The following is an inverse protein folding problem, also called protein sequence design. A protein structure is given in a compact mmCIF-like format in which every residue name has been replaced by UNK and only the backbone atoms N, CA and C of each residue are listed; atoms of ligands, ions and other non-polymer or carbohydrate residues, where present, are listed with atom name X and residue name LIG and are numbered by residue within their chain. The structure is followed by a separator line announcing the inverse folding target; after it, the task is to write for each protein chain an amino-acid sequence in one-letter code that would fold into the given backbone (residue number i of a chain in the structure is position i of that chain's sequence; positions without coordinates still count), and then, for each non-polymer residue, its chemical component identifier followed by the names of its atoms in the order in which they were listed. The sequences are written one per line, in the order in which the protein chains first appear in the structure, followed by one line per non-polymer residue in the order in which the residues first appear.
data_IF_116558253144
#
_entry.id   IF_116558253144
#
_cell.length_a   1.000
_cell.length_b   1.000
_cell.length_c   1.000
_cell.angle_alpha   90.00
_cell.angle_beta   90.00
_cell.angle_gamma   90.00
#
_symmetry.space_group_name_H-M   'P 1'
#
loop_
_entity.id
_entity.type
_entity.pdbx_description
1 polymer ?
#
# COMPACT_ATOMS: atom_id res chain seq x y z
N UNK A 1 27.70 64.53 -49.63
CA UNK A 1 26.85 64.25 -47.71
C UNK A 1 26.46 63.18 -48.37
N UNK A 2 26.76 62.04 -47.73
CA UNK A 2 25.43 60.46 -47.92
C UNK A 2 25.10 60.19 -46.64
N UNK A 3 24.06 60.58 -46.35
CA UNK A 3 23.72 59.57 -45.18
C UNK A 3 23.16 58.35 -44.70
N UNK A 4 24.10 58.04 -44.28
CA UNK A 4 23.67 56.07 -44.17
C UNK A 4 22.68 55.59 -43.31
N UNK A 5 21.71 55.06 -43.71
CA UNK A 5 20.69 54.63 -43.02
C UNK A 5 20.96 53.24 -42.01
N UNK A 6 21.21 53.88 -40.47
CA UNK A 6 21.37 53.09 -39.80
C UNK A 6 20.87 51.95 -39.74
N UNK A 7 21.09 50.64 -39.38
CA UNK A 7 20.02 49.57 -39.00
C UNK A 7 19.54 49.77 -37.95
N UNK A 8 18.94 49.58 -37.27
CA UNK A 8 18.60 49.41 -35.96
C UNK A 8 18.96 47.64 -35.49
N UNK A 9 19.71 47.47 -34.77
CA UNK A 9 19.65 46.73 -33.77
C UNK A 9 18.81 46.65 -33.78
N UNK A 10 17.69 45.09 -34.04
CA UNK A 10 16.93 44.28 -33.63
C UNK A 10 17.53 43.37 -32.07
N UNK A 11 17.05 43.78 -30.73
CA UNK A 11 17.54 42.98 -29.57
C UNK A 11 16.79 41.37 -30.11
N UNK A 12 17.73 40.46 -30.34
CA UNK A 12 17.35 39.08 -30.16
C UNK A 12 17.43 39.06 -28.68
N UNK A 13 16.84 38.21 -28.20
CA UNK A 13 17.10 37.40 -27.18
C UNK A 13 17.40 36.31 -26.92
N UNK A 14 18.56 36.62 -25.73
CA UNK A 14 20.35 35.32 -26.31
C UNK A 14 18.83 34.04 -25.66
N UNK A 15 19.69 33.07 -26.67
CA UNK A 15 18.66 31.88 -26.54
C UNK A 15 19.44 31.54 -24.68
N UNK A 16 19.12 30.93 -24.08
CA UNK A 16 19.78 31.28 -22.66
C UNK A 16 20.00 29.64 -22.94
N UNK A 17 21.04 28.88 -23.40
CA UNK A 17 21.49 27.39 -23.35
C UNK A 17 21.44 27.17 -22.03
N UNK A 18 20.33 26.00 -22.03
CA UNK A 18 20.28 25.19 -20.94
C UNK A 18 21.37 24.31 -20.55
N UNK A 19 22.21 24.24 -19.41
CA UNK A 19 23.04 23.68 -19.10
C UNK A 19 22.61 22.12 -18.74
N UNK A 20 23.24 20.66 -19.34
CA UNK A 20 22.60 19.68 -18.55
C UNK A 20 23.49 19.02 -17.28
N UNK A 21 22.99 18.69 -16.48
CA UNK A 21 23.40 18.34 -15.29
C UNK A 21 22.87 17.00 -14.88
N UNK A 22 24.20 16.01 -14.54
CA UNK A 22 23.46 14.78 -14.33
C UNK A 22 23.30 14.94 -12.70
N UNK A 23 22.22 14.00 -11.98
CA UNK A 23 22.02 13.98 -10.40
C UNK A 23 23.33 13.56 -9.96
N UNK A 24 24.40 12.41 -10.31
CA UNK A 24 25.29 12.44 -9.39
C UNK A 24 26.62 13.19 -9.28
N UNK A 25 26.65 14.41 -10.33
CA UNK A 25 27.47 15.66 -10.24
C UNK A 25 27.01 16.92 -9.74
N UNK A 26 25.27 16.56 -9.09
CA UNK A 26 25.00 18.23 -8.37
C UNK A 26 25.67 18.10 -6.76
N UNK A 27 26.07 16.67 -6.06
CA UNK A 27 26.97 17.15 -5.06
C UNK A 27 28.49 17.44 -5.51
N UNK A 28 28.79 17.69 -6.20
CA UNK A 28 30.28 18.16 -6.73
C UNK A 28 29.76 19.69 -6.92
N UNK A 29 28.91 19.66 -7.34
CA UNK A 29 28.64 21.13 -7.74
C UNK A 29 28.91 22.14 -6.93
N UNK A 30 27.40 21.30 -5.96
CA UNK A 30 27.17 22.52 -4.71
C UNK A 30 28.74 22.10 -3.61
N UNK A 31 29.48 21.24 -3.60
CA UNK A 31 30.56 21.38 -2.88
C UNK A 31 31.47 22.48 -3.04
N UNK A 32 31.25 22.28 -4.65
CA UNK A 32 32.61 23.35 -5.19
C UNK A 32 31.86 24.63 -5.14
N UNK A 33 31.04 25.35 -5.04
CA UNK A 33 29.87 26.33 -4.76
C UNK A 33 30.14 26.53 -3.26
N UNK A 34 30.00 26.10 -2.56
CA UNK A 34 30.62 26.15 -1.00
C UNK A 34 31.26 26.97 -0.57
N UNK A 35 32.40 26.12 -0.99
CA UNK A 35 33.84 26.23 -0.97
C UNK A 35 34.00 27.80 -1.68
N UNK A 36 33.76 28.10 -2.73
CA UNK A 36 33.83 29.51 -3.34
C UNK A 36 33.02 30.32 -2.49
N UNK A 37 32.33 30.48 -1.80
CA UNK A 37 31.46 31.23 -1.14
C UNK A 37 31.73 31.49 0.29
N UNK A 38 32.27 30.69 0.74
CA UNK A 38 33.49 30.34 2.17
C UNK A 38 34.32 31.53 2.00
N UNK A 39 34.97 31.38 0.63
CA UNK A 39 36.47 31.72 0.37
C UNK A 39 35.70 33.39 0.20
N UNK A 40 34.63 33.67 -0.64
CA UNK A 40 34.24 35.23 -0.72
C UNK A 40 33.61 35.51 0.41
N UNK A 41 32.85 34.94 1.83
CA UNK A 41 32.58 35.60 2.73
C UNK A 41 33.97 36.05 3.60
N UNK A 42 35.14 35.16 3.46
CA UNK A 42 35.83 35.46 4.33
C UNK A 42 36.94 36.94 4.11
N UNK A 43 36.85 37.06 2.93
CA UNK A 43 37.90 37.87 1.55
C UNK A 43 37.01 39.45 1.91
N UNK A 44 35.47 39.08 1.94
CA UNK A 44 34.33 40.30 2.37
C UNK A 44 34.33 40.74 3.81
N UNK A 45 35.03 39.90 5.03
CA UNK A 45 34.70 40.00 6.45
C UNK A 45 36.29 40.62 6.64
N UNK A 46 36.97 40.17 5.98
CA UNK A 46 38.35 41.07 6.66
C UNK A 46 38.33 42.92 7.24
N UNK A 47 37.57 43.46 6.07
CA UNK A 47 38.25 45.00 5.88
C UNK A 47 36.75 45.36 7.49
N UNK A 48 35.69 44.41 7.33
CA UNK A 48 34.79 44.82 8.49
C UNK A 48 35.24 44.62 9.18
N UNK A 49 36.26 43.51 9.75
CA UNK A 49 37.02 43.30 11.14
C UNK A 49 38.30 43.99 11.54
N UNK A 50 38.82 44.74 10.29
CA UNK A 50 40.13 45.33 10.41
C UNK A 50 39.29 46.75 11.03
N UNK A 51 38.04 47.59 10.78
CA UNK A 51 37.04 48.18 10.93
C UNK A 51 36.75 48.30 12.31
N UNK A 52 36.29 47.24 12.68
CA UNK A 52 35.67 47.03 14.09
C UNK A 52 36.89 47.08 14.95
N UNK A 53 37.93 46.51 14.91
CA UNK A 53 39.52 46.37 15.88
C UNK A 53 40.40 48.19 15.88
N UNK A 54 40.28 48.24 14.55
CA UNK A 54 40.01 50.16 14.89
C UNK A 54 39.25 51.08 16.28
N UNK A 55 38.11 50.48 15.49
CA UNK A 55 37.22 51.48 16.16
C UNK A 55 36.90 51.24 17.92
N UNK A 56 37.32 49.47 18.41
CA UNK A 56 37.57 49.23 19.51
C UNK A 56 38.60 49.85 20.38
N UNK A 57 39.77 49.80 19.65
CA UNK A 57 41.02 50.54 19.82
C UNK A 57 40.80 52.14 20.15
N UNK A 58 40.20 52.85 19.28
CA UNK A 58 39.45 54.24 19.56
C UNK A 58 38.27 54.53 20.30
N UNK A 59 37.56 53.55 21.21
CA UNK A 59 36.48 53.66 22.22
C UNK A 59 37.64 53.12 23.29
N UNK A 60 38.61 52.09 23.68
CA UNK A 60 39.41 51.87 24.63
C UNK A 60 40.52 53.40 24.88
N UNK A 61 40.59 54.35 23.71
CA UNK A 61 41.40 55.56 24.14
C UNK A 61 40.13 56.29 25.18
N UNK A 62 38.81 56.68 24.30
CA UNK A 62 38.10 57.47 24.73
C UNK A 62 37.63 57.20 26.61
N UNK A 63 37.87 55.75 26.68
CA UNK A 63 37.64 55.46 28.26
C UNK A 63 38.95 55.68 29.01
N UNK A 64 40.02 55.28 28.56
CA UNK A 64 41.32 55.53 29.62
C UNK A 64 41.35 57.18 29.22
N UNK A 65 41.10 58.22 28.46
CA UNK A 65 40.79 59.36 29.21
C UNK A 65 39.81 59.77 29.70
N UNK A 66 38.74 58.99 29.43
CA UNK A 66 37.39 59.62 30.71
C UNK A 66 37.98 58.61 32.23
N UNK A 67 38.95 58.10 32.62
CA UNK A 67 39.47 57.57 33.68
C UNK A 67 40.60 58.96 34.19
N UNK A 68 40.74 59.47 33.29
CA UNK A 68 41.59 60.48 34.03
C UNK A 68 41.10 61.84 34.11
N UNK A 69 39.94 61.77 33.71
CA UNK A 69 39.01 63.27 34.04
C UNK A 69 38.72 63.35 35.21
N UNK A 70 38.46 64.48 36.18
CA UNK A 70 38.08 64.56 37.50
C UNK A 70 36.67 64.95 37.27
N UNK A 71 35.37 64.22 38.26
CA UNK A 71 34.39 64.34 38.00
C UNK A 71 34.12 66.16 38.94
N UNK A 72 33.59 66.30 38.23
CA UNK A 72 32.64 67.80 38.89
C UNK A 72 31.63 67.46 39.35
N UNK A 73 31.54 67.26 41.10
CA UNK A 73 30.88 66.96 42.01
C UNK A 73 30.80 67.77 43.24
N UNK A 74 30.80 69.16 42.76
CA UNK A 74 30.50 69.82 43.63
C UNK A 74 28.49 70.66 43.99
N UNK A 75 28.69 69.82 42.74
CA UNK A 75 27.00 70.49 42.54
C UNK A 75 25.79 68.88 42.65
N UNK A 76 26.25 67.63 43.56
CA UNK A 76 25.90 66.60 43.54
C UNK A 76 25.27 66.00 44.50
N UNK A 77 24.10 65.78 45.12
CA UNK A 77 23.86 65.06 46.04
C UNK A 77 24.58 63.84 47.04
N UNK A 78 25.32 64.28 48.24
CA UNK A 78 26.33 62.55 48.15
C UNK A 78 25.87 61.47 48.38
N UNK A 79 24.44 61.02 48.13
CA UNK A 79 23.64 59.69 47.71
C UNK A 79 24.23 59.56 46.30
N UNK A 80 24.02 60.21 45.15
CA UNK A 80 24.04 60.31 43.82
C UNK A 80 25.54 60.58 43.66
N UNK A 81 26.62 60.73 44.28
CA UNK A 81 28.05 61.15 44.08
C UNK A 81 28.34 59.90 44.25
N UNK A 82 27.88 58.60 45.28
CA UNK A 82 28.28 57.58 45.68
C UNK A 82 28.19 56.77 44.15
N UNK A 83 26.62 56.85 43.75
CA UNK A 83 26.16 55.79 42.46
C UNK A 83 26.92 56.67 41.11
N UNK A 84 27.10 57.70 41.23
CA UNK A 84 28.08 58.03 39.70
C UNK A 84 29.15 57.76 40.06
N UNK A 85 30.01 57.33 40.72
CA UNK A 85 31.78 57.07 41.02
C UNK A 85 31.67 55.71 40.66
N UNK A 86 30.60 54.53 41.45
CA UNK A 86 30.42 53.56 41.28
C UNK A 86 30.44 52.80 39.93
N UNK A 87 29.27 54.16 39.25
CA UNK A 87 28.93 53.80 37.50
C UNK A 87 29.95 54.04 36.86
N UNK A 88 30.83 55.41 37.04
CA UNK A 88 32.19 55.38 36.17
C UNK A 88 33.26 54.89 36.33
N UNK A 89 33.17 54.02 37.68
CA UNK A 89 34.45 52.83 37.99
C UNK A 89 33.72 51.66 36.41
N UNK A 90 32.90 51.23 36.85
CA UNK A 90 32.03 50.08 36.24
C UNK A 90 32.02 50.15 34.47
N UNK A 91 31.29 51.78 34.22
CA UNK A 91 31.97 51.84 32.67
C UNK A 91 33.26 51.70 32.38
N UNK A 92 33.97 52.10 32.60
CA UNK A 92 35.67 52.01 32.75
C UNK A 92 36.10 50.45 32.70
N UNK A 93 35.80 49.76 33.72
CA UNK A 93 36.65 48.83 33.61
C UNK A 93 36.18 48.31 32.65
N UNK A 94 34.25 47.57 32.50
CA UNK A 94 33.86 46.89 31.62
C UNK A 94 34.24 47.18 30.48
N UNK A 95 34.21 48.69 29.82
CA UNK A 95 34.40 48.86 28.62
C UNK A 95 36.27 48.82 28.04
N UNK A 96 36.88 49.36 29.20
CA UNK A 96 38.35 48.70 28.88
C UNK A 96 38.64 47.39 28.64
N UNK A 97 37.96 46.64 29.49
CA UNK A 97 38.03 45.27 29.50
C UNK A 97 38.27 44.44 28.27
N UNK A 98 36.71 44.97 27.67
CA UNK A 98 35.91 44.44 26.54
C UNK A 98 36.82 44.49 24.86
N UNK A 99 37.05 45.85 25.17
CA UNK A 99 37.76 47.17 24.16
C UNK A 99 39.40 46.24 23.96
N UNK A 100 40.04 46.18 24.65
CA UNK A 100 41.43 45.55 24.65
C UNK A 100 41.13 43.70 24.00
N UNK A 101 39.93 42.97 23.99
CA UNK A 101 40.12 42.13 23.55
C UNK A 101 40.46 41.69 22.37
N UNK A 102 41.88 40.87 21.56
CA UNK A 102 41.78 40.87 20.33
C UNK A 102 40.46 39.94 19.80
N UNK A 103 39.79 40.80 19.01
CA UNK A 103 39.41 39.85 17.99
C UNK A 103 40.19 39.40 16.63
N UNK A 104 39.66 37.91 16.66
CA UNK A 104 41.30 36.76 15.82
C UNK A 104 41.19 37.40 14.56
N UNK A 105 42.30 37.05 13.84
CA UNK A 105 42.86 37.51 12.14
C UNK A 105 42.13 36.40 11.96
N UNK A 106 41.14 36.71 10.61
CA UNK A 106 40.75 35.11 9.77
C UNK A 106 41.49 34.82 8.60
N UNK A 107 41.56 33.64 8.75
CA UNK A 107 41.98 33.18 7.38
C UNK A 107 41.31 32.68 6.42
N UNK A 108 40.73 31.56 8.07
CA UNK A 108 39.61 30.35 7.29
C UNK A 108 37.60 30.98 7.77
N UNK A 109 37.23 30.37 7.40
CA UNK A 109 35.81 30.47 7.30
C UNK A 109 34.97 29.87 9.24
N UNK A 110 35.98 29.27 9.82
CA UNK A 110 36.24 29.26 10.93
C UNK A 110 36.82 30.35 12.01
N UNK A 111 37.53 30.78 11.76
CA UNK A 111 38.11 31.68 12.14
C UNK A 111 37.02 32.77 12.12
N UNK A 112 36.29 33.20 11.12
CA UNK A 112 35.44 34.05 10.95
C UNK A 112 33.78 33.67 11.89
N UNK A 113 33.50 32.91 12.02
CA UNK A 113 32.31 32.21 13.02
C UNK A 113 33.16 33.09 14.59
N UNK A 114 34.26 32.40 14.76
CA UNK A 114 34.56 32.60 16.09
C UNK A 114 35.08 34.12 16.07
N UNK A 115 35.54 35.46 14.99
CA UNK A 115 35.62 36.42 14.90
C UNK A 115 34.25 36.77 15.22
N UNK A 116 33.27 36.66 14.66
CA UNK A 116 31.58 37.35 14.50
C UNK A 116 31.63 37.46 16.00
N UNK A 117 31.10 35.68 16.87
CA UNK A 117 30.75 35.56 17.63
C UNK A 117 31.92 36.87 18.71
N UNK A 118 33.28 36.90 18.68
CA UNK A 118 33.93 37.73 20.21
C UNK A 118 33.05 38.86 19.67
N UNK A 119 33.43 40.06 18.72
CA UNK A 119 32.58 40.91 18.42
C UNK A 119 31.49 40.74 18.58
N UNK A 120 30.53 40.62 18.28
CA UNK A 120 29.03 40.16 19.01
C UNK A 120 28.95 40.47 21.25
N UNK A 121 29.47 39.40 21.37
CA UNK A 121 29.97 39.45 22.66
C UNK A 121 30.42 40.68 23.63
N UNK A 122 31.50 41.14 22.81
CA UNK A 122 32.47 42.87 23.01
C UNK A 122 30.88 43.58 23.09
N UNK A 123 30.02 43.97 21.85
CA UNK A 123 28.96 44.61 21.52
C UNK A 123 28.31 44.53 22.51
N UNK A 124 27.84 43.46 23.15
CA UNK A 124 26.67 43.14 24.33
C UNK A 124 27.73 43.76 25.51
N UNK A 125 28.79 43.35 26.22
CA UNK A 125 29.15 43.49 27.19
C UNK A 125 29.18 45.11 26.94
N UNK A 126 29.38 45.80 26.07
CA UNK A 126 29.36 47.34 26.08
C UNK A 126 28.22 47.99 26.36
N UNK A 127 27.27 46.90 25.48
CA UNK A 127 25.62 47.95 25.40
C UNK A 127 25.12 47.48 26.91
N UNK A 128 25.39 46.53 27.38
CA UNK A 128 24.71 46.47 28.94
C UNK A 128 25.24 47.02 30.00
N UNK A 129 26.77 46.74 29.79
CA UNK A 129 27.01 48.09 30.84
C UNK A 129 26.63 49.41 31.02
N UNK A 130 26.46 50.23 29.37
CA UNK A 130 26.16 51.61 29.11
C UNK A 130 24.32 51.44 29.38
N UNK A 131 23.92 50.76 29.40
CA UNK A 131 22.49 50.13 29.29
C UNK A 131 21.89 50.31 30.80
N UNK A 132 22.83 49.65 31.43
CA UNK A 132 22.41 49.60 33.33
C UNK A 132 23.06 51.13 33.84
N UNK A 133 23.72 51.48 33.09
CA UNK A 133 24.10 53.11 34.15
C UNK A 133 23.91 54.29 32.87
N UNK A 134 22.59 54.25 32.40
CA UNK A 134 22.32 54.71 31.38
C UNK A 134 21.81 56.39 31.99
N UNK A 135 20.95 56.59 33.17
CA UNK A 135 20.43 57.30 33.71
C UNK A 135 21.89 58.13 34.38
N UNK A 136 22.40 57.97 35.02
CA UNK A 136 24.04 58.19 35.42
C UNK A 136 24.98 58.67 34.99
N UNK A 137 25.25 58.14 33.18
CA UNK A 137 26.79 58.64 32.25
C UNK A 137 26.59 59.99 32.31
N UNK A 138 25.76 60.65 32.18
CA UNK A 138 25.77 62.09 31.27
C UNK A 138 26.25 62.59 32.39
N UNK A 139 26.51 62.55 33.66
CA UNK A 139 27.02 63.53 34.77
C UNK A 139 28.88 63.02 34.60
N UNK A 140 29.56 61.75 33.97
CA UNK A 140 30.75 61.84 33.86
C UNK A 140 31.44 61.66 32.74
N UNK A 141 30.53 61.12 31.24
CA UNK A 141 30.86 60.90 30.50
C UNK A 141 30.30 62.04 29.38
N UNK A 142 29.93 63.30 29.72
CA UNK A 142 29.01 64.24 28.64
C UNK A 142 29.80 64.66 27.66
N UNK A 143 31.10 64.85 27.57
CA UNK A 143 31.99 65.54 26.58
C UNK A 143 32.30 64.65 25.64
N UNK A 144 32.57 62.77 26.50
CA UNK A 144 32.51 61.82 25.46
C UNK A 144 31.80 60.98 24.53
N UNK A 145 30.36 61.46 25.52
CA UNK A 145 29.25 60.50 24.83
C UNK A 145 29.32 60.86 23.28
N UNK A 146 29.21 61.73 22.94
CA UNK A 146 29.12 61.64 21.30
C UNK A 146 29.88 60.88 19.77
N UNK A 147 31.47 61.20 20.87
CA UNK A 147 32.40 59.86 19.70
C UNK A 147 32.26 58.37 20.44
N UNK A 148 32.03 58.47 21.68
CA UNK A 148 32.00 56.86 22.02
C UNK A 148 30.60 56.30 21.70
N UNK A 149 29.64 57.14 21.29
CA UNK A 149 28.37 56.74 20.52
C UNK A 149 28.45 56.43 18.80
N UNK A 150 29.18 57.58 18.37
CA UNK A 150 29.71 57.24 16.74
C UNK A 150 30.52 55.99 16.50
N UNK A 151 31.77 55.75 17.25
CA UNK A 151 32.76 54.56 16.88
C UNK A 151 31.74 53.63 17.52
N UNK A 152 30.61 53.41 18.37
CA UNK A 152 30.02 52.65 18.85
C UNK A 152 29.09 52.21 17.50
N UNK A 153 28.59 52.91 16.93
CA UNK A 153 27.78 52.65 16.04
C UNK A 153 28.22 51.80 14.66
N UNK A 154 29.82 52.62 14.29
CA UNK A 154 30.09 51.80 13.58
C UNK A 154 30.67 50.27 14.05
N UNK A 155 31.46 50.47 14.98
CA UNK A 155 31.24 48.49 15.32
C UNK A 155 29.45 48.26 15.19
N UNK A 156 28.82 48.54 15.84
CA UNK A 156 27.38 47.80 15.39
C UNK A 156 27.00 47.81 14.21
N UNK A 157 27.65 48.67 13.46
CA UNK A 157 27.10 48.72 12.18
C UNK A 157 27.55 47.53 11.11
N UNK A 158 28.97 47.25 10.92
CA UNK A 158 29.90 46.36 11.09
C UNK A 158 29.54 44.79 11.05
N UNK A 159 29.59 44.39 12.83
CA UNK A 159 28.92 43.46 13.02
C UNK A 159 27.96 42.88 12.89
N UNK A 160 26.55 44.16 12.37
CA UNK A 160 25.54 43.67 11.93
C UNK A 160 25.37 42.87 10.25
N UNK A 161 26.90 43.79 9.58
CA UNK A 161 26.78 43.57 8.35
C UNK A 161 27.27 41.72 8.19
N UNK A 162 28.65 41.57 9.10
CA UNK A 162 29.13 40.24 9.62
C UNK A 162 27.84 39.10 9.70
N UNK A 163 27.66 39.44 10.84
CA UNK A 163 26.26 38.39 11.39
C UNK A 163 25.67 38.27 9.65
N UNK A 164 25.17 39.16 9.11
CA UNK A 164 24.10 39.00 8.48
C UNK A 164 24.50 38.34 7.48
N UNK A 165 26.13 38.13 7.07
CA UNK A 165 26.93 37.39 5.53
C UNK A 165 26.88 35.81 6.42
N UNK A 166 26.86 36.39 7.37
CA UNK A 166 27.14 34.03 7.86
C UNK A 166 25.43 33.72 7.63
N UNK A 167 24.26 34.63 8.18
CA UNK A 167 23.24 33.86 8.12
C UNK A 167 22.45 33.81 7.11
N UNK A 168 23.09 34.54 5.90
CA UNK A 168 22.53 34.74 4.71
C UNK A 168 23.60 32.97 4.22
N UNK A 169 25.03 32.97 4.43
CA UNK A 169 25.19 32.09 4.53
C UNK A 169 24.65 30.40 4.98
N UNK A 170 24.58 30.67 5.92
CA UNK A 170 23.28 29.01 6.66
C UNK A 170 22.31 29.03 5.72
N UNK A 171 21.39 30.08 4.86
CA UNK A 171 20.27 29.65 4.75
C UNK A 171 20.83 29.25 2.73
N UNK A 172 21.78 29.43 2.23
CA UNK A 172 22.50 28.86 1.63
C UNK A 172 22.83 27.12 1.70
N UNK A 173 23.63 27.01 2.60
CA UNK A 173 23.79 25.40 3.38
C UNK A 173 22.47 24.77 3.50
N UNK A 174 21.46 25.08 4.30
CA UNK A 174 20.44 24.35 4.51
C UNK A 174 19.77 24.35 2.91
N UNK A 175 19.91 25.43 1.93
CA UNK A 175 19.09 24.78 0.58
C UNK A 175 19.87 24.45 -0.51
N UNK A 176 21.23 24.07 -0.02
CA UNK A 176 22.46 23.13 -0.68
C UNK A 176 21.30 21.12 0.13
N UNK A 177 21.66 21.35 1.39
CA UNK A 177 21.03 19.84 1.88
C UNK A 177 19.54 19.96 1.23
N UNK A 178 18.54 20.50 1.48
CA UNK A 178 17.20 20.59 0.59
C UNK A 178 17.25 20.13 -0.74
N UNK A 179 18.53 20.47 -1.59
CA UNK A 179 18.88 20.15 -3.48
C UNK A 179 18.97 18.61 -3.16
N UNK A 180 20.52 18.30 -2.07
CA UNK A 180 20.52 16.88 -1.25
C UNK A 180 19.10 15.66 -1.45
N UNK A 181 18.39 16.26 -0.31
CA UNK A 181 17.07 15.48 -0.01
C UNK A 181 16.23 15.12 -1.27
N UNK A 182 16.24 16.20 -2.16
CA UNK A 182 15.24 16.10 -3.24
C UNK A 182 16.22 15.14 -4.78
N UNK A 183 17.75 15.27 -4.36
CA UNK A 183 18.45 14.31 -5.69
C UNK A 183 18.12 12.77 -4.93
N UNK A 184 18.52 12.57 -3.91
CA UNK A 184 17.97 11.28 -3.29
C UNK A 184 16.64 10.90 -3.41
N UNK A 185 15.47 11.59 -3.47
CA UNK A 185 14.18 11.35 -3.86
C UNK A 185 13.86 10.77 -4.89
N UNK A 186 14.83 11.73 -5.97
CA UNK A 186 14.31 11.24 -7.67
C UNK A 186 15.47 9.75 -7.97
N UNK A 187 16.34 9.14 -7.13
CA UNK A 187 17.05 8.14 -7.26
C UNK A 187 16.15 7.35 -6.78
N UNK A 188 15.65 7.25 -5.66
CA UNK A 188 14.94 6.01 -4.94
C UNK A 188 13.72 5.69 -5.40
N UNK A 189 12.77 7.03 -6.13
CA UNK A 189 11.57 6.84 -6.86
C UNK A 189 12.30 6.49 -8.53
N UNK A 190 13.70 6.87 -8.93
CA UNK A 190 14.00 5.71 -10.26
C UNK A 190 14.34 4.05 -9.20
N UNK A 191 14.64 4.01 -8.44
CA UNK A 191 14.93 2.31 -8.28
C UNK A 191 13.75 1.98 -7.80
N UNK A 192 12.94 2.61 -7.15
CA UNK A 192 10.98 1.95 -7.22
C UNK A 192 10.57 1.18 -8.42
N UNK A 193 10.63 2.55 -9.28
CA UNK A 193 9.85 2.44 -10.79
C UNK A 193 10.70 1.09 -11.84
N UNK A 194 11.86 0.83 -11.29
CA UNK A 194 12.71 0.06 -12.02
C UNK A 194 12.73 -1.34 -11.19
N UNK A 195 12.23 -1.72 -9.99
CA UNK A 195 11.81 -2.44 -9.39
C UNK A 195 10.04 -3.05 -10.25
N UNK A 196 8.94 -1.83 -10.09
CA UNK A 196 7.98 -1.88 -10.77
C UNK A 196 8.12 -2.85 -11.89
N UNK A 197 8.49 -2.18 -12.87
CA UNK A 197 8.85 -2.54 -14.34
C UNK A 197 8.93 -4.04 -14.22
N UNK A 198 10.20 -4.56 -13.18
CA UNK A 198 10.57 -5.48 -13.30
C UNK A 198 9.61 -6.57 -13.00
N UNK A 199 8.82 -6.05 -11.42
CA UNK A 199 7.56 -7.11 -11.50
C UNK A 199 6.11 -7.48 -12.53
N UNK A 200 5.94 -6.01 -13.04
CA UNK A 200 5.24 -5.90 -14.02
C UNK A 200 5.47 -6.87 -15.49
N UNK A 201 7.02 -7.29 -16.12
CA UNK A 201 7.26 -7.92 -17.21
C UNK A 201 6.83 -9.54 -16.09
N UNK A 202 7.39 -9.66 -15.07
CA UNK A 202 7.37 -11.04 -14.90
C UNK A 202 5.70 -11.63 -14.23
N UNK A 203 4.79 -10.67 -13.97
CA UNK A 203 3.79 -10.70 -14.47
C UNK A 203 2.84 -10.68 -15.76
N UNK A 204 3.56 -10.23 -16.67
CA UNK A 204 3.14 -10.31 -18.15
C UNK A 204 3.32 -11.61 -18.68
N UNK A 205 4.94 -12.66 -18.43
CA UNK A 205 4.96 -13.74 -18.56
C UNK A 205 4.16 -14.68 -18.04
N UNK A 206 3.62 -14.91 -16.73
CA UNK A 206 2.63 -15.69 -15.72
C UNK A 206 1.36 -15.14 -16.85
N UNK A 207 0.89 -13.96 -17.08
CA UNK A 207 0.04 -13.26 -17.65
C UNK A 207 -0.50 -14.45 -18.98
N UNK A 208 0.73 -14.54 -20.08
CA UNK A 208 0.51 -14.92 -21.47
C UNK A 208 0.66 -16.35 -21.31
N UNK A 209 1.42 -17.04 -20.21
CA UNK A 209 1.12 -18.28 -20.10
C UNK A 209 -0.04 -18.98 -19.14
N UNK A 210 -0.82 -18.32 -18.52
CA UNK A 210 -2.00 -18.69 -18.37
C UNK A 210 -3.21 -18.37 -19.53
N UNK A 211 -2.80 -17.54 -19.85
CA UNK A 211 -3.72 -17.03 -21.78
C UNK A 211 -4.02 -18.61 -22.39
N UNK A 212 -2.16 -18.89 -22.65
CA UNK A 212 -1.65 -20.02 -23.43
C UNK A 212 -2.17 -21.17 -22.74
N UNK A 213 -2.61 -21.55 -21.59
CA UNK A 213 -3.20 -22.53 -21.07
C UNK A 213 -4.34 -22.35 -20.97
N UNK A 214 -5.17 -21.67 -20.89
CA UNK A 214 -6.19 -20.95 -21.05
C UNK A 214 -7.49 -21.71 -22.39
N UNK A 215 -6.77 -20.76 -23.47
CA UNK A 215 -6.88 -21.30 -25.07
C UNK A 215 -6.78 -22.84 -25.53
N UNK A 216 -5.44 -23.79 -25.18
CA UNK A 216 -5.30 -24.81 -25.00
C UNK A 216 -6.34 -25.52 -24.45
N UNK A 217 -6.34 -25.66 -23.33
CA UNK A 217 -7.29 -26.06 -22.29
C UNK A 217 -8.60 -25.73 -22.91
N UNK A 218 -9.08 -24.76 -23.89
CA UNK A 218 -10.87 -24.43 -24.00
C UNK A 218 -11.28 -25.20 -25.75
N UNK A 219 -9.95 -25.08 -25.86
CA UNK A 219 -9.99 -26.22 -27.29
C UNK A 219 -10.08 -27.77 -27.06
N UNK A 220 -8.92 -27.97 -26.01
CA UNK A 220 -8.93 -29.69 -25.67
C UNK A 220 -10.78 -29.77 -25.57
N UNK A 221 -11.74 -28.91 -24.45
CA UNK A 221 -12.41 -29.45 -23.69
C UNK A 221 -13.86 -29.31 -25.14
N UNK A 222 -13.31 -28.25 -26.11
CA UNK A 222 -14.58 -28.08 -27.09
C UNK A 222 -14.28 -29.64 -28.13
N UNK A 223 -12.65 -30.04 -28.03
CA UNK A 223 -12.97 -31.03 -28.90
C UNK A 223 -13.11 -32.39 -28.55
N UNK A 224 -13.33 -32.61 -27.39
CA UNK A 224 -13.97 -33.45 -26.48
C UNK A 224 -15.13 -33.84 -26.80
N UNK A 225 -15.88 -32.42 -26.34
CA UNK A 225 -17.51 -32.60 -26.05
C UNK A 225 -17.88 -32.64 -27.83
N UNK A 226 -17.25 -32.34 -28.82
CA UNK A 226 -17.56 -32.84 -30.48
C UNK A 226 -17.24 -34.33 -30.72
N UNK A 227 -16.80 -34.88 -29.45
CA UNK A 227 -16.46 -36.71 -29.96
C UNK A 227 -17.54 -37.11 -30.06
N UNK A 228 -17.92 -38.30 -30.89
CA UNK A 228 -18.82 -38.96 -31.00
C UNK A 228 -18.81 -39.97 -29.67
N UNK A 229 -18.09 -40.31 -29.17
CA UNK A 229 -17.65 -40.74 -27.71
C UNK A 229 -18.13 -39.87 -26.41
N UNK A 230 -18.73 -38.58 -26.31
CA UNK A 230 -19.25 -37.99 -25.54
C UNK A 230 -20.54 -37.78 -26.27
N UNK A 231 -20.75 -37.59 -27.28
CA UNK A 231 -22.19 -37.65 -27.80
C UNK A 231 -22.86 -39.41 -27.28
N UNK A 232 -22.32 -40.44 -27.51
CA UNK A 232 -22.49 -41.98 -27.16
C UNK A 232 -22.51 -41.97 -25.66
N UNK A 233 -22.10 -40.76 -24.21
CA UNK A 233 -22.37 -41.01 -23.48
C UNK A 233 -23.29 -39.91 -22.77
N UNK A 234 -23.88 -38.74 -23.69
CA UNK A 234 -25.06 -38.07 -23.02
C UNK A 234 -26.01 -38.74 -23.53
N UNK A 235 -25.98 -40.14 -24.57
CA UNK A 235 -27.66 -40.47 -25.14
C UNK A 235 -27.47 -41.71 -23.95
N UNK A 236 -26.41 -42.55 -23.06
CA UNK A 236 -26.11 -43.29 -22.42
C UNK A 236 -26.67 -42.94 -20.90
N UNK A 237 -26.12 -41.93 -20.53
CA UNK A 237 -26.83 -40.88 -19.37
C UNK A 237 -28.76 -41.12 -19.14
N UNK A 238 -28.99 -40.26 -20.42
CA UNK A 238 -30.85 -39.85 -20.34
C UNK A 238 -31.34 -41.44 -20.51
N UNK A 239 -30.62 -42.52 -21.31
CA UNK A 239 -30.92 -44.07 -20.84
C UNK A 239 -31.48 -44.26 -19.97
N UNK A 240 -30.10 -43.91 -19.35
CA UNK A 240 -30.27 -44.52 -17.98
C UNK A 240 -31.03 -43.52 -16.74
N UNK A 241 -31.47 -42.53 -17.13
CA UNK A 241 -32.00 -41.69 -16.16
C UNK A 241 -33.66 -42.21 -16.54
N UNK A 242 -34.11 -42.78 -17.70
CA UNK A 242 -35.32 -42.54 -18.26
C UNK A 242 -35.87 -44.15 -17.67
N UNK A 243 -34.64 -44.93 -17.76
CA UNK A 243 -35.02 -46.31 -16.97
C UNK A 243 -35.03 -46.42 -15.67
N UNK A 244 -34.38 -45.22 -14.78
CA UNK A 244 -34.53 -45.47 -13.48
C UNK A 244 -35.67 -44.82 -13.08
N UNK A 245 -36.20 -43.74 -14.26
CA UNK A 245 -37.39 -43.08 -13.61
C UNK A 245 -38.69 -44.35 -14.05
N UNK A 246 -38.68 -45.32 -14.84
CA UNK A 246 -39.34 -46.42 -15.23
C UNK A 246 -39.41 -47.07 -14.34
N UNK A 247 -38.10 -47.75 -13.57
CA UNK A 247 -38.45 -48.11 -12.25
C UNK A 247 -39.19 -47.47 -11.18
N UNK A 248 -38.46 -46.42 -10.86
CA UNK A 248 -39.64 -46.18 -9.67
C UNK A 248 -40.92 -45.31 -9.75
N UNK A 249 -41.60 -45.47 -11.22
CA UNK A 249 -42.92 -45.99 -11.40
C UNK A 249 -43.46 -47.30 -11.31
N UNK A 250 -42.53 -48.23 -11.76
CA UNK A 250 -42.75 -49.10 -11.69
C UNK A 250 -42.82 -49.72 -9.90
N UNK A 251 -41.71 -48.81 -9.02
CA UNK A 251 -42.12 -49.83 -7.90
C UNK A 251 -43.39 -48.77 -6.91
N UNK A 252 -43.70 -47.85 -7.36
CA UNK A 252 -45.11 -47.07 -6.53
C UNK A 252 -46.35 -47.46 -7.49
N UNK A 253 -46.41 -48.27 -8.93
CA UNK A 253 -47.49 -49.48 -8.83
C UNK A 253 -47.55 -50.75 -8.04
N UNK A 254 -46.47 -51.06 -8.02
CA UNK A 254 -46.63 -52.32 -7.06
C UNK A 254 -46.65 -51.76 -5.72
N UNK A 255 -46.63 -50.74 -4.66
CA UNK A 255 -46.49 -49.98 -3.51
C UNK A 255 -48.32 -50.13 -3.60
N UNK A 256 -48.72 -49.48 -4.61
CA UNK A 256 -50.24 -49.16 -4.25
C UNK A 256 -50.90 -50.20 -4.91
N UNK A 257 -50.50 -51.37 -5.50
CA UNK A 257 -51.15 -52.45 -5.65
C UNK A 257 -51.32 -53.70 -4.60
N UNK A 258 -50.17 -53.46 -3.53
CA UNK A 258 -49.78 -54.02 -2.30
C UNK A 258 -50.65 -53.40 -1.40
N UNK A 259 -50.62 -51.82 -1.17
CA UNK A 259 -51.79 -50.92 -0.28
C UNK A 259 -52.89 -51.85 -0.32
N UNK A 260 -53.34 -51.76 -1.02
CA UNK A 260 -54.90 -52.75 -1.03
C UNK A 260 -55.07 -53.63 -0.49
N UNK A 261 -54.07 -54.74 0.25
CA UNK A 261 -53.69 -55.81 1.29
C UNK A 261 -52.58 -55.67 2.21
N UNK A 262 -52.80 -54.19 2.20
CA UNK A 262 -51.68 -53.69 3.44
C UNK A 262 -52.51 -54.68 4.91
N UNK A 263 -53.42 -54.06 5.24
CA UNK A 263 -53.90 -54.49 6.71
C UNK A 263 -54.54 -55.88 6.18
N UNK A 264 -54.72 -56.77 5.67
CA UNK A 264 -55.07 -58.05 6.36
C UNK A 264 -53.64 -58.78 6.40
N UNK A 265 -52.44 -58.52 5.41
CA UNK A 265 -50.59 -58.53 6.08
C UNK A 265 -50.27 -58.24 6.62
N UNK A 266 -50.99 -57.33 7.65
CA UNK A 266 -50.24 -56.78 8.65
C UNK A 266 -50.92 -57.30 9.75
N UNK A 267 -52.14 -57.35 9.81
CA UNK A 267 -52.99 -58.65 10.57
C UNK A 267 -52.23 -59.72 10.68
N UNK A 268 -51.73 -60.30 10.04
CA UNK A 268 -51.43 -61.48 9.89
C UNK A 268 -50.17 -62.01 10.24
N UNK A 269 -49.11 -61.22 10.23
CA UNK A 269 -47.69 -60.73 10.79
C UNK A 269 -47.73 -61.03 12.30
N UNK A 270 -49.40 -60.77 13.01
CA UNK A 270 -49.04 -61.13 14.87
C UNK A 270 -49.50 -62.65 14.99
N UNK A 271 -50.85 -62.59 13.73
CA UNK A 271 -51.24 -64.16 13.57
C UNK A 271 -50.48 -65.49 13.13
N UNK A 272 -49.17 -64.67 12.67
CA UNK A 272 -48.64 -66.12 11.53
C UNK A 272 -48.01 -67.28 12.10
N UNK A 273 -48.14 -68.51 11.52
CA UNK A 273 -47.47 -69.63 11.86
C UNK A 273 -46.28 -70.03 11.05
N UNK A 274 -45.62 -68.86 10.21
CA UNK A 274 -45.18 -68.90 9.08
C UNK A 274 -43.20 -69.18 10.03
N UNK A 275 -42.59 -69.81 9.28
CA UNK A 275 -40.49 -69.83 10.13
C UNK A 275 -40.47 -68.24 9.82
N UNK A 276 -39.75 -68.27 10.66
CA UNK A 276 -38.65 -67.10 10.93
C UNK A 276 -37.70 -66.22 9.51
N UNK A 277 -37.79 -67.15 8.38
CA UNK A 277 -37.31 -66.77 6.80
C UNK A 277 -38.94 -65.84 6.30
N UNK A 278 -40.26 -66.48 6.07
CA UNK A 278 -41.05 -66.19 5.58
C UNK A 278 -41.57 -65.01 6.19
N UNK A 279 -41.88 -65.00 7.77
CA UNK A 279 -42.12 -63.97 8.38
C UNK A 279 -41.13 -62.74 8.52
N UNK A 280 -40.09 -62.90 7.97
CA UNK A 280 -38.95 -61.55 7.59
C UNK A 280 -39.56 -60.99 6.50
N UNK A 281 -39.49 -61.60 5.08
CA UNK A 281 -39.89 -61.50 4.42
C UNK A 281 -41.82 -61.08 4.09
N UNK A 282 -42.56 -61.60 5.17
CA UNK A 282 -43.56 -60.58 5.11
C UNK A 282 -43.85 -59.13 5.65
N UNK A 283 -42.83 -59.56 6.42
CA UNK A 283 -42.56 -57.66 7.30
C UNK A 283 -42.34 -56.65 6.83
N UNK A 284 -41.10 -57.31 5.33
CA UNK A 284 -40.61 -56.68 4.58
C UNK A 284 -41.70 -55.76 3.70
N UNK A 285 -42.40 -56.86 3.08
CA UNK A 285 -43.98 -57.08 2.26
C UNK A 285 -44.62 -56.19 2.83
N UNK A 286 -44.58 -55.69 4.05
CA UNK A 286 -46.07 -54.96 4.47
C UNK A 286 -45.34 -53.65 4.27
N UNK A 287 -44.07 -53.42 4.48
CA UNK A 287 -43.72 -51.87 4.79
C UNK A 287 -42.99 -51.49 3.11
N UNK A 288 -42.39 -52.08 2.43
CA UNK A 288 -41.87 -51.68 1.17
C UNK A 288 -42.18 -52.74 -0.01
N UNK A 289 -43.35 -53.04 -0.18
CA UNK A 289 -43.68 -54.23 -1.54
C UNK A 289 -42.50 -54.14 -2.86
N UNK A 290 -42.82 -52.64 -3.32
CA UNK A 290 -41.55 -53.29 -4.13
C UNK A 290 -40.33 -53.38 -4.23
N UNK A 291 -39.45 -53.39 -3.06
CA UNK A 291 -38.17 -54.19 -2.40
C UNK A 291 -38.34 -55.24 -2.60
N UNK A 292 -39.45 -56.35 -2.29
CA UNK A 292 -39.47 -57.70 -1.92
C UNK A 292 -39.83 -58.38 -3.21
N UNK A 293 -40.88 -57.76 -4.20
CA UNK A 293 -40.70 -57.61 -5.26
C UNK A 293 -39.59 -58.36 -6.47
N UNK A 294 -39.18 -59.23 -6.80
CA UNK A 294 -37.92 -59.87 -7.67
C UNK A 294 -36.54 -59.86 -7.04
N UNK A 295 -36.90 -58.70 -5.74
CA UNK A 295 -35.97 -59.51 -4.51
C UNK A 295 -35.50 -60.84 -4.11
N UNK A 296 -36.99 -61.60 -3.16
CA UNK A 296 -37.34 -62.62 -2.79
C UNK A 296 -37.77 -63.78 -3.95
N UNK A 297 -37.38 -64.54 -2.99
CA UNK A 297 -37.94 -66.29 -3.74
C UNK A 297 -39.83 -66.30 -4.07
N UNK A 298 -40.51 -66.08 -5.39
CA UNK A 298 -41.81 -66.05 -5.72
C UNK A 298 -42.43 -66.82 -5.13
N UNK A 299 -41.58 -68.37 -4.93
CA UNK A 299 -42.89 -69.45 -3.98
C UNK A 299 -43.23 -68.82 -2.50
N UNK A 300 -41.70 -67.72 -2.47
CA UNK A 300 -41.75 -67.44 -1.04
C UNK A 300 -42.99 -66.32 -0.95
N UNK A 301 -42.99 -65.63 -1.54
CA UNK A 301 -44.45 -64.82 -1.29
C UNK A 301 -45.37 -65.18 -2.22
N UNK A 302 -45.52 -66.05 -2.45
CA UNK A 302 -47.01 -66.54 -3.21
C UNK A 302 -47.59 -67.55 -2.16
N UNK A 303 -46.33 -67.74 -0.92
CA UNK A 303 -47.09 -69.22 0.49
C UNK A 303 -47.49 -68.22 1.40
N UNK A 304 -46.88 -66.92 1.53
CA UNK A 304 -47.12 -65.61 2.37
C UNK A 304 -48.64 -65.13 2.45
N UNK A 305 -48.75 -65.14 0.79
CA UNK A 305 -50.32 -64.09 0.50
C UNK A 305 -51.07 -65.67 0.25
N UNK A 306 -51.32 -66.57 0.05
CA UNK A 306 -51.57 -68.00 0.57
C UNK A 306 -52.18 -68.39 1.66
N UNK A 307 -50.64 -68.10 3.00
CA UNK A 307 -51.47 -68.41 4.24
C UNK A 307 -51.99 -67.17 4.69
N UNK A 308 -51.93 -65.97 4.51
CA UNK A 308 -53.31 -64.83 4.90
C UNK A 308 -54.47 -64.64 4.27
N UNK A 309 -54.57 -65.28 2.97
CA UNK A 309 -55.81 -65.52 2.31
C UNK A 309 -56.74 -66.63 3.16
N UNK A 310 -55.61 -68.12 3.82
CA UNK A 310 -56.49 -69.30 4.59
C UNK A 310 -56.66 -68.12 5.85
N UNK A 311 -56.01 -67.32 6.38
CA UNK A 311 -55.93 -66.91 7.66
C UNK A 311 -57.61 -66.23 7.93
N UNK A 312 -57.57 -65.12 6.70
CA UNK A 312 -59.05 -64.98 6.57
C UNK A 312 -59.78 -65.73 6.42
N UNK A 313 -59.98 -66.61 5.56
CA UNK A 313 -61.72 -67.87 5.47
C UNK A 313 -61.22 -68.34 6.63
N UNK A 314 -60.29 -68.74 7.55
CA UNK A 314 -60.83 -69.48 9.19
C UNK A 314 -60.84 -68.27 9.68
N UNK A 315 -60.73 -66.94 9.23
CA UNK A 315 -61.58 -66.05 10.49
C UNK A 315 -60.04 -65.53 11.66
N UNK A 316 -59.25 -66.67 11.66
CA UNK A 316 -57.92 -66.03 12.19
C UNK A 316 -57.18 -64.75 11.89
N UNK A 317 -57.53 -64.47 11.40
CA UNK A 317 -57.28 -62.62 10.44
C UNK A 317 -58.79 -62.04 10.01
N UNK A 318 -59.04 -61.18 11.38
CA UNK A 318 -60.29 -60.19 11.27
C UNK A 318 -60.43 -59.33 9.76
N UNK A 319 -60.89 -59.20 9.35
CA UNK A 319 -61.07 -58.07 8.28
C UNK A 319 -62.43 -57.55 7.72
N UNK A 320 -62.67 -56.04 7.27
CA UNK A 320 -63.97 -55.74 7.56
C UNK A 320 -65.10 -56.49 6.34
N UNK A 321 -64.70 -56.68 5.25
CA UNK A 321 -65.23 -57.10 3.77
C UNK A 321 -64.02 -58.23 3.46
N UNK A 322 -63.86 -59.83 4.15
CA UNK A 322 -63.12 -61.13 4.09
C UNK A 322 -63.13 -61.55 2.82
N UNK A 323 -64.77 -61.60 1.74
CA UNK A 323 -64.91 -62.15 0.34
C UNK A 323 -63.61 -60.94 -0.39
N UNK A 324 -63.84 -59.89 -0.49
CA UNK A 324 -62.92 -58.94 -1.04
C UNK A 324 -61.65 -58.88 -0.98
N UNK A 325 -61.32 -59.10 0.36
CA UNK A 325 -59.73 -59.20 0.72
C UNK A 325 -59.25 -60.25 0.32
N UNK A 326 -59.82 -61.66 0.02
CA UNK A 326 -59.39 -62.65 -0.74
C UNK A 326 -59.04 -62.53 -2.00
N UNK A 327 -60.29 -61.82 -3.00
CA UNK A 327 -60.17 -61.58 -3.80
C UNK A 327 -58.97 -60.81 -4.42
N UNK A 328 -58.92 -59.58 -3.95
CA UNK A 328 -57.89 -58.89 -3.58
C UNK A 328 -56.38 -59.24 -3.37
N UNK A 329 -56.21 -60.24 -2.86
CA UNK A 329 -55.10 -61.19 -2.47
C UNK A 329 -55.25 -62.38 -3.43
N UNK A 330 -55.59 -62.95 -4.06
CA UNK A 330 -56.19 -63.92 -5.26
C UNK A 330 -55.49 -63.13 -6.49
N UNK A 331 -55.91 -61.68 -6.68
CA UNK A 331 -55.45 -61.11 -7.97
C UNK A 331 -53.89 -60.48 -7.81
N UNK A 332 -53.85 -60.10 -6.86
CA UNK A 332 -52.10 -60.56 -5.95
C UNK A 332 -50.98 -61.21 -6.52
N UNK A 333 -51.64 -62.85 -6.12
CA UNK A 333 -50.56 -63.51 -6.04
C UNK A 333 -51.31 -63.95 -8.54
N UNK A 334 -51.80 -63.66 -8.67
CA UNK A 334 -52.39 -64.00 -10.21
C UNK A 334 -51.31 -62.67 -11.13
N UNK A 335 -51.21 -61.42 -10.47
CA UNK A 335 -50.41 -60.42 -11.37
C UNK A 335 -48.93 -60.14 -10.77
N UNK A 336 -48.27 -61.21 -10.04
CA UNK A 336 -47.21 -61.33 -9.54
C UNK A 336 -46.14 -61.76 -10.22
N UNK A 337 -46.13 -62.91 -11.28
CA UNK A 337 -45.32 -62.83 -12.10
C UNK A 337 -44.86 -62.01 -13.58
N UNK A 338 -46.31 -61.10 -13.66
CA UNK A 338 -45.55 -59.87 -14.42
C UNK A 338 -45.21 -58.80 -13.99
N UNK A 339 -45.79 -58.48 -12.74
CA UNK A 339 -44.39 -57.51 -11.26
C UNK A 339 -43.07 -58.00 -12.12
N UNK A 340 -42.48 -59.06 -11.42
CA UNK A 340 -41.29 -59.63 -11.25
C UNK A 340 -40.80 -59.44 -12.35
N UNK A 341 -41.06 -59.76 -13.55
CA UNK A 341 -40.98 -59.81 -15.51
C UNK A 341 -40.60 -58.70 -15.51
N UNK A 342 -41.45 -57.37 -15.46
CA UNK A 342 -40.92 -55.92 -15.21
C UNK A 342 -39.93 -55.51 -14.62
N UNK A 343 -39.57 -55.89 -13.53
CA UNK A 343 -38.49 -55.97 -12.02
C UNK A 343 -37.43 -56.46 -13.23
N UNK A 344 -37.16 -57.53 -13.35
CA UNK A 344 -36.45 -58.04 -14.52
C UNK A 344 -36.21 -58.07 -15.73
N UNK A 345 -37.43 -57.26 -16.56
CA UNK A 345 -36.25 -56.75 -17.46
C UNK A 345 -35.68 -55.26 -17.46
N UNK A 346 -36.09 -54.23 -16.38
CA UNK A 346 -35.26 -53.15 -16.23
C UNK A 346 -33.99 -53.30 -15.46
N UNK A 347 -33.93 -54.43 -15.13
CA UNK A 347 -32.37 -54.27 -14.25
C UNK A 347 -31.50 -55.03 -15.29
N UNK A 348 -32.54 -55.99 -16.52
CA UNK A 348 -31.40 -56.16 -17.34
C UNK A 348 -31.26 -54.85 -18.43
N UNK A 349 -32.40 -54.40 -18.83
CA UNK A 349 -31.50 -53.04 -19.56
C UNK A 349 -30.60 -52.25 -19.00
N UNK A 350 -30.82 -52.21 -17.29
CA UNK A 350 -29.38 -51.06 -17.04
C UNK A 350 -28.34 -52.04 -17.04
N UNK A 351 -28.11 -53.21 -16.87
CA UNK A 351 -26.62 -54.12 -17.02
C UNK A 351 -26.21 -53.95 -18.44
N UNK A 352 -26.94 -53.97 -19.38
CA UNK A 352 -26.56 -54.28 -20.55
C UNK A 352 -25.91 -52.28 -20.97
N UNK A 353 -26.05 -51.52 -20.63
CA UNK A 353 -26.23 -50.18 -20.86
C UNK A 353 -24.94 -49.77 -20.10
N UNK A 354 -24.76 -50.46 -18.53
CA UNK A 354 -23.71 -50.03 -17.77
C UNK A 354 -22.27 -50.87 -18.41
N UNK A 355 -22.24 -51.63 -18.98
CA UNK A 355 -21.00 -52.40 -19.83
C UNK A 355 -20.02 -52.01 -20.73
N UNK A 356 -20.32 -50.18 -21.30
CA UNK A 356 -20.07 -50.41 -22.53
C UNK A 356 -19.41 -49.03 -23.19
N UNK A 357 -19.36 -48.13 -21.83
CA UNK A 357 -18.89 -46.68 -21.98
C UNK A 357 -17.52 -46.65 -22.20
N UNK A 358 -16.99 -46.33 -22.97
CA UNK A 358 -15.34 -45.55 -22.94
C UNK A 358 -14.97 -44.98 -22.40
N UNK A 359 -15.85 -43.58 -22.67
CA UNK A 359 -15.72 -41.93 -22.48
C UNK A 359 -15.42 -41.90 -20.68
N UNK A 360 -14.36 -41.27 -20.41
CA UNK A 360 -13.85 -41.00 -19.01
C UNK A 360 -14.35 -39.25 -18.69
N UNK A 361 -15.31 -39.28 -18.03
CA UNK A 361 -16.35 -37.65 -17.57
C UNK A 361 -14.64 -37.20 -17.19
N UNK A 362 -14.09 -38.09 -15.81
CA UNK A 362 -12.88 -37.27 -15.03
C UNK A 362 -12.21 -36.23 -15.76
N UNK A 363 -11.86 -37.01 -17.05
CA UNK A 363 -10.97 -35.70 -17.83
C UNK A 363 -11.51 -34.41 -18.00
N UNK A 364 -12.80 -34.59 -18.39
CA UNK A 364 -13.57 -33.40 -19.05
C UNK A 364 -13.64 -32.35 -17.81
N UNK A 365 -14.05 -32.76 -16.51
CA UNK A 365 -14.24 -32.26 -14.92
C UNK A 365 -12.90 -31.61 -14.66
N UNK A 366 -11.58 -32.83 -15.07
CA UNK A 366 -10.03 -31.84 -14.86
C UNK A 366 -10.03 -30.76 -15.86
N UNK A 367 -10.05 -31.28 -17.14
CA UNK A 367 -10.12 -29.64 -17.94
C UNK A 367 -10.90 -28.35 -17.78
N UNK A 368 -12.14 -28.64 -17.42
CA UNK A 368 -12.83 -27.81 -17.09
C UNK A 368 -12.22 -26.57 -15.51
N UNK A 369 -11.48 -27.93 -14.61
CA UNK A 369 -11.08 -27.21 -13.31
C UNK A 369 -10.03 -26.24 -13.85
N UNK A 370 -9.19 -26.90 -14.38
CA UNK A 370 -7.92 -26.21 -15.00
C UNK A 370 -8.26 -24.74 -16.24
N UNK A 371 -8.99 -24.68 -16.93
CA UNK A 371 -9.98 -23.69 -17.66
C UNK A 371 -10.04 -22.45 -16.40
N UNK A 372 -11.05 -23.20 -15.45
CA UNK A 372 -11.69 -21.87 -14.25
C UNK A 372 -10.09 -21.42 -14.05
N UNK A 373 -8.95 -22.63 -13.44
CA UNK A 373 -8.10 -21.56 -13.22
C UNK A 373 -6.90 -21.03 -13.49
N UNK A 374 -7.07 -21.38 -15.12
CA UNK A 374 -6.00 -20.74 -15.68
C UNK A 374 -6.82 -18.78 -16.27
N UNK A 375 -8.28 -19.30 -16.52
CA UNK A 375 -8.53 -17.59 -16.56
C UNK A 375 -8.53 -16.93 -14.86
N UNK A 376 -8.83 -17.55 -13.69
CA UNK A 376 -8.57 -16.50 -12.89
C UNK A 376 -7.01 -15.99 -12.40
N UNK A 377 -6.60 -17.21 -12.60
CA UNK A 377 -4.67 -16.45 -12.83
C UNK A 377 -4.30 -15.46 -13.79
N UNK A 378 -4.98 -15.63 -15.16
CA UNK A 378 -4.87 -14.30 -16.32
C UNK A 378 -5.29 -13.46 -15.88
N UNK A 379 -7.08 -13.41 -15.46
CA UNK A 379 -7.76 -11.70 -15.05
C UNK A 379 -7.02 -10.96 -13.93
N UNK A 380 -6.52 -12.13 -12.53
CA UNK A 380 -5.70 -11.72 -11.53
C UNK A 380 -4.36 -10.95 -12.15
N UNK A 381 -3.68 -11.82 -12.97
CA UNK A 381 -2.23 -10.76 -13.55
C UNK A 381 -2.78 -9.38 -14.35
N UNK A 382 -3.80 -9.62 -15.23
CA UNK A 382 -4.35 -8.53 -15.58
C UNK A 382 -4.65 -7.48 -15.06
N UNK A 383 -5.23 -7.64 -13.74
CA UNK A 383 -5.50 -6.17 -12.73
C UNK A 383 -4.45 -6.23 -12.08
N UNK A 384 -3.61 -7.01 -11.79
CA UNK A 384 -2.31 -6.51 -10.95
C UNK A 384 -1.57 -5.77 -12.00
N UNK A 385 -1.33 -5.87 -13.01
CA UNK A 385 -0.68 -5.26 -14.14
C UNK A 385 -1.47 -3.92 -14.30
N UNK A 386 -2.41 -3.89 -14.77
CA UNK A 386 -3.02 -2.17 -14.65
C UNK A 386 -2.84 -0.95 -13.72
N UNK A 387 -2.88 -1.83 -12.43
CA UNK A 387 -2.75 -1.46 -10.76
C UNK A 387 -1.67 -0.86 -10.87
N UNK A 388 -0.46 -1.53 -11.12
CA UNK A 388 1.01 -1.17 -10.94
C UNK A 388 1.70 -0.40 -12.28
N UNK A 389 0.59 -0.13 -13.58
CA UNK A 389 0.62 1.07 -14.94
C UNK A 389 0.48 1.92 -13.96
N UNK A 390 -0.82 2.05 -13.08
CA UNK A 390 -1.57 3.68 -12.92
C UNK A 390 -0.98 4.48 -11.86
N UNK A 391 0.02 3.64 -10.96
CA UNK A 391 0.52 3.95 -9.75
C UNK A 391 2.03 4.50 -10.31
N UNK A 392 2.71 3.44 -11.56
CA UNK A 392 3.58 4.28 -11.97
C UNK A 392 3.48 5.34 -12.75
N UNK A 393 2.30 5.71 -13.31
CA UNK A 393 2.24 7.08 -14.55
C UNK A 393 1.85 8.01 -13.06
N UNK A 394 1.26 7.69 -11.95
CA UNK A 394 1.26 8.81 -10.71
C UNK A 394 3.01 9.08 -9.55
N UNK A 395 3.44 8.03 -9.63
CA UNK A 395 4.68 8.20 -9.41
C UNK A 395 5.99 8.94 -10.17
N UNK A 396 5.90 8.67 -11.16
CA UNK A 396 6.38 9.79 -12.47
C UNK A 396 6.41 10.97 -12.67
N UNK A 397 4.71 11.01 -12.61
CA UNK A 397 4.44 12.97 -12.29
C UNK A 397 4.84 13.54 -11.34
N UNK A 398 4.78 12.75 -9.86
CA UNK A 398 5.40 13.20 -8.77
C UNK A 398 6.81 13.50 -8.94
N UNK A 399 7.93 12.44 -9.63
CA UNK A 399 9.08 12.35 -9.82
C UNK A 399 9.56 13.68 -10.55
N UNK A 400 8.48 14.02 -11.60
CA UNK A 400 8.96 14.82 -12.87
C UNK A 400 8.51 16.05 -11.63
N UNK A 401 7.60 16.58 -11.07
CA UNK A 401 7.34 17.68 -10.38
C UNK A 401 8.79 17.97 -9.62
N UNK A 402 9.54 17.16 -8.66
CA UNK A 402 10.52 17.13 -7.86
C UNK A 402 11.32 17.15 -8.88
N UNK A 403 11.65 17.19 -9.59
CA UNK A 403 12.88 17.17 -10.96
C UNK A 403 12.82 18.93 -11.36
N UNK A 404 11.62 19.48 -11.40
CA UNK A 404 11.16 21.04 -11.56
C UNK A 404 11.87 21.79 -10.29
N UNK A 405 11.36 21.14 -9.55
CA UNK A 405 11.61 21.68 -7.91
C UNK A 405 13.25 22.30 -7.79
N UNK A 406 13.63 21.18 -8.08
CA UNK A 406 14.90 21.03 -7.81
C UNK A 406 15.77 21.73 -9.07
N UNK A 407 15.58 21.73 -10.20
CA UNK A 407 15.73 22.67 -11.04
C UNK A 407 15.83 24.10 -10.64
N UNK A 408 14.54 24.35 -10.29
CA UNK A 408 14.44 25.95 -9.80
C UNK A 408 15.63 26.09 -8.97
N UNK A 409 15.39 25.50 -7.79
CA UNK A 409 16.55 25.52 -6.63
C UNK A 409 17.65 25.43 -6.65
N UNK A 410 18.39 24.86 -7.82
CA UNK A 410 19.40 24.98 -8.50
C UNK A 410 19.48 26.32 -9.33
N UNK A 411 18.67 26.87 -10.23
CA UNK A 411 18.63 27.76 -10.65
C UNK A 411 18.84 29.34 -9.14
N UNK A 412 18.01 29.29 -8.11
CA UNK A 412 18.14 30.43 -7.22
C UNK A 412 19.91 30.50 -6.60
N UNK A 413 20.13 29.02 -6.47
CA UNK A 413 21.48 29.05 -5.83
C UNK A 413 22.96 29.56 -6.89
N UNK A 414 22.54 28.75 -7.71
CA UNK A 414 23.93 28.71 -8.65
C UNK A 414 23.78 30.20 -9.80
N UNK A 415 22.43 30.43 -9.69
CA UNK A 415 22.30 31.77 -11.21
C UNK A 415 22.40 30.81 -12.28
N UNK A 416 22.50 29.65 -12.42
CA UNK A 416 22.71 29.26 -13.84
C UNK A 416 21.08 28.21 -14.16
N UNK A 417 20.59 27.92 -15.34
CA UNK A 417 19.42 27.38 -15.50
C UNK A 417 20.22 25.56 -16.07
N UNK A 418 20.06 24.88 -14.81
CA UNK A 418 20.46 23.26 -15.32
C UNK A 418 18.67 22.67 -16.13
N UNK A 419 19.68 21.37 -16.92
CA UNK A 419 18.17 20.90 -16.90
C UNK A 419 18.70 19.54 -16.34
N UNK A 420 18.25 18.95 -15.79
CA UNK A 420 18.66 17.62 -14.50
C UNK A 420 18.25 16.52 -15.25
N UNK A 421 19.32 15.61 -15.86
CA UNK A 421 18.92 13.74 -16.15
C UNK A 421 18.67 12.86 -15.28
#
# INVERSE_FOLDING_TARGET
MVFGWGKKKQDSPELATKTILSLDEISSVLSKHKEEQKKQIVTKSKPLLSEINGELDSIYKIIDHLKNDTLKVEDIEKILQVIVVRAKTEVIDVISKESKKPIPNVSTYDDLLKASEASSHTLKKIGDVLGKNSRVIHVFAKKYAQSLKDHLALVTKNNTLLTKMLSDYSVLEDSCDSILDMVSKIQDASQEHQSTERHMTSLGDSHDSAQKLYESTQKQISDLQSSPEYQSYLEKEDKIKQIKAQEEKLNKEIDDEFSKISRPLGKYVYVTSLDKALKSILEKMVERPSQVIGAEPKESIITILESCMKGIVSGTVSVKEADKSVDQITAMISGLDTMISKKNSITSQLQQIEGSSKFDIRILESLQKQLAKAKSDHEDAQTKIKNLESEKTQNTTQKEKTRQDLESLLHRILGVKYEVK
#
